data_IF_518235274149
#
_entry.id   IF_518235274149
#
_cell.length_a   1.000
_cell.length_b   1.000
_cell.length_c   1.000
_cell.angle_alpha   90.00
_cell.angle_beta   90.00
_cell.angle_gamma   90.00
#
_symmetry.space_group_name_H-M   'P 1'
#
loop_
_entity.id
_entity.type
_entity.pdbx_description
1 polymer ?
#
# COMPACT_ATOMS: atom_id res chain seq x y z
N UNK A 1 -61.73 49.35 -0.26
CA UNK A 1 -61.34 48.36 -0.37
C UNK A 1 -60.25 48.55 -0.85
N UNK A 2 -59.33 47.67 -0.73
CA UNK A 2 -57.78 47.98 -1.39
C UNK A 2 -58.04 47.27 -2.79
N UNK A 3 -57.55 48.03 -4.03
CA UNK A 3 -57.63 47.67 -5.45
C UNK A 3 -56.82 46.34 -5.51
N UNK A 4 -57.22 44.99 -5.67
CA UNK A 4 -56.96 44.24 -5.73
C UNK A 4 -55.47 44.06 -7.05
N UNK A 5 -55.58 45.20 -7.73
CA UNK A 5 -54.82 45.45 -8.65
C UNK A 5 -53.70 45.92 -8.49
N UNK A 6 -53.79 46.85 -7.26
CA UNK A 6 -52.54 47.27 -6.71
C UNK A 6 -51.65 45.98 -6.21
N UNK A 7 -52.05 45.35 -5.51
CA UNK A 7 -51.65 44.07 -4.52
C UNK A 7 -50.65 43.05 -5.72
N UNK A 8 -51.53 42.73 -7.09
CA UNK A 8 -50.93 41.93 -8.11
C UNK A 8 -49.81 42.55 -8.48
N UNK A 9 -50.00 43.89 -8.71
CA UNK A 9 -48.72 44.66 -9.54
C UNK A 9 -47.44 44.71 -8.39
N UNK A 10 -47.88 44.81 -6.99
CA UNK A 10 -46.63 45.08 -5.96
C UNK A 10 -46.19 43.04 -6.34
N UNK A 11 -47.06 42.10 -5.91
CA UNK A 11 -45.97 40.92 -6.06
C UNK A 11 -45.98 40.55 -7.27
N UNK A 12 -45.70 41.13 -8.55
CA UNK A 12 -45.78 41.30 -9.94
C UNK A 12 -43.71 41.83 -9.78
N UNK A 13 -43.97 42.88 -9.31
CA UNK A 13 -42.53 43.74 -9.12
C UNK A 13 -41.49 42.93 -8.26
N UNK A 14 -42.14 42.21 -7.30
CA UNK A 14 -41.41 41.69 -6.41
C UNK A 14 -40.80 40.31 -6.98
N UNK A 15 -41.47 40.20 -7.74
CA UNK A 15 -41.27 38.39 -8.56
C UNK A 15 -40.21 39.19 -9.84
N UNK A 16 -40.32 40.05 -10.61
CA UNK A 16 -39.38 40.53 -11.31
C UNK A 16 -37.93 40.83 -10.95
N UNK A 17 -38.17 41.55 -9.40
CA UNK A 17 -37.39 41.55 -8.55
C UNK A 17 -36.49 40.62 -8.27
N UNK A 18 -36.78 39.37 -7.96
CA UNK A 18 -35.97 38.00 -7.30
C UNK A 18 -35.86 37.19 -8.96
N UNK A 19 -36.42 37.32 -10.01
CA UNK A 19 -35.76 37.06 -11.04
C UNK A 19 -34.25 37.75 -11.86
N UNK A 20 -34.20 39.03 -11.29
CA UNK A 20 -32.91 39.45 -12.24
C UNK A 20 -32.18 39.18 -10.89
N UNK A 21 -32.59 39.22 -9.52
CA UNK A 21 -30.96 38.94 -8.87
C UNK A 21 -30.74 37.20 -8.92
N UNK A 22 -31.67 36.19 -9.28
CA UNK A 22 -31.24 34.74 -9.79
C UNK A 22 -30.75 35.11 -10.84
N UNK A 23 -30.87 35.76 -11.85
CA UNK A 23 -30.00 36.03 -13.10
C UNK A 23 -28.86 36.47 -12.94
N UNK A 24 -28.49 37.57 -12.35
CA UNK A 24 -27.31 38.13 -11.32
C UNK A 24 -26.13 36.70 -11.15
N UNK A 25 -26.91 36.01 -10.22
CA UNK A 25 -26.38 35.20 -9.34
C UNK A 25 -25.94 33.80 -10.34
N UNK A 26 -27.02 33.53 -11.36
CA UNK A 26 -26.56 32.46 -12.52
C UNK A 26 -25.02 33.02 -12.86
N UNK A 27 -24.91 34.45 -13.16
CA UNK A 27 -23.46 35.20 -14.51
C UNK A 27 -23.00 34.99 -13.10
N UNK A 28 -23.07 35.21 -12.17
CA UNK A 28 -21.78 35.16 -11.21
C UNK A 28 -21.07 33.32 -11.06
N UNK A 29 -22.25 32.38 -11.23
CA UNK A 29 -21.74 30.96 -10.71
C UNK A 29 -21.29 30.46 -12.17
N UNK A 30 -21.73 31.23 -13.64
CA UNK A 30 -21.11 30.56 -14.65
C UNK A 30 -19.52 31.11 -15.00
N UNK A 31 -19.62 32.28 -14.15
CA UNK A 31 -17.73 33.45 -14.07
C UNK A 31 -17.42 32.18 -13.41
N UNK A 32 -17.30 32.16 -12.30
CA UNK A 32 -16.65 30.69 -11.35
C UNK A 32 -16.21 29.63 -11.91
N UNK A 33 -17.63 28.88 -12.83
CA UNK A 33 -17.26 27.91 -13.07
C UNK A 33 -16.00 27.58 -14.21
N UNK A 34 -16.33 29.14 -15.10
CA UNK A 34 -15.43 28.74 -16.38
C UNK A 34 -14.36 29.12 -15.38
N UNK A 35 -13.70 29.92 -14.67
CA UNK A 35 -12.44 29.94 -14.04
C UNK A 35 -11.64 28.68 -13.75
N UNK A 36 -12.89 27.66 -13.18
CA UNK A 36 -12.37 26.58 -12.06
C UNK A 36 -11.81 25.43 -13.54
N UNK A 37 -12.62 25.82 -14.52
CA UNK A 37 -12.66 24.73 -15.66
C UNK A 37 -11.40 25.22 -16.55
N UNK A 38 -11.07 26.23 -16.35
CA UNK A 38 -9.19 26.56 -17.06
C UNK A 38 -8.37 26.57 -15.64
N UNK A 39 -8.73 26.65 -14.59
CA UNK A 39 -7.65 25.63 -13.08
C UNK A 39 -7.47 24.24 -13.61
N UNK A 40 -8.72 23.76 -13.92
CA UNK A 40 -8.59 22.52 -13.87
C UNK A 40 -7.78 22.09 -15.06
N UNK A 41 -8.14 22.67 -16.21
CA UNK A 41 -6.97 22.10 -17.39
C UNK A 41 -5.79 22.61 -17.35
N UNK A 42 -5.66 23.68 -16.59
CA UNK A 42 -3.85 23.94 -16.04
C UNK A 42 -3.49 22.67 -15.00
N UNK A 43 -4.07 22.47 -14.46
CA UNK A 43 -3.42 21.41 -13.98
C UNK A 43 -3.26 20.17 -14.08
N UNK A 44 -4.52 20.08 -15.11
CA UNK A 44 -4.22 18.70 -15.77
C UNK A 44 -2.94 18.79 -17.47
N UNK A 45 -2.97 19.91 -17.75
CA UNK A 45 -1.78 20.30 -17.95
C UNK A 45 -0.67 20.07 -17.65
N UNK A 46 -0.41 20.39 -16.07
CA UNK A 46 0.80 20.34 -15.26
C UNK A 46 0.81 18.49 -15.16
N UNK A 47 0.00 17.62 -15.16
CA UNK A 47 -0.14 16.70 -14.44
C UNK A 47 0.76 15.73 -15.57
N UNK A 48 -0.22 16.15 -16.92
CA UNK A 48 0.25 15.54 -18.13
C UNK A 48 1.79 16.10 -18.27
N UNK A 49 2.39 17.05 -18.19
CA UNK A 49 3.98 17.43 -18.28
C UNK A 49 4.40 16.72 -17.44
N UNK A 50 3.92 16.30 -16.10
CA UNK A 50 4.50 15.25 -15.18
C UNK A 50 4.65 13.67 -15.04
N UNK A 51 2.96 13.72 -16.41
CA UNK A 51 3.25 11.85 -16.44
C UNK A 51 3.73 11.54 -17.96
N UNK A 52 4.61 12.03 -18.47
CA UNK A 52 5.08 11.79 -19.48
C UNK A 52 6.26 10.35 -19.12
N UNK A 53 6.45 10.13 -18.04
CA UNK A 53 7.32 8.85 -17.71
C UNK A 53 6.54 8.00 -16.90
N UNK A 54 5.49 8.15 -16.31
CA UNK A 54 5.11 7.16 -15.23
C UNK A 54 4.40 6.14 -16.35
N UNK A 55 4.00 5.57 -17.34
CA UNK A 55 3.74 4.80 -18.14
C UNK A 55 4.59 4.54 -18.93
N UNK A 56 5.53 4.70 -19.48
CA UNK A 56 6.83 5.04 -20.38
C UNK A 56 8.11 4.13 -19.52
N UNK A 57 8.06 4.72 -18.24
CA UNK A 57 8.75 3.96 -16.68
C UNK A 57 8.53 2.80 -16.69
N UNK A 58 7.51 2.32 -16.88
CA UNK A 58 6.65 0.84 -16.49
C UNK A 58 7.26 0.03 -17.45
N UNK A 59 7.32 0.27 -18.43
CA UNK A 59 8.22 -0.43 -19.57
C UNK A 59 9.95 0.00 -19.82
N UNK A 60 10.17 0.71 -19.17
CA UNK A 60 11.62 1.19 -19.13
C UNK A 60 12.90 1.31 -17.92
N UNK A 61 11.87 1.14 -16.96
CA UNK A 61 12.34 0.44 -15.80
C UNK A 61 13.24 -0.54 -15.39
N UNK A 62 13.63 -1.40 -16.47
CA UNK A 62 14.20 -2.69 -17.10
C UNK A 62 15.48 -2.13 -16.95
N UNK A 63 16.11 -0.84 -16.87
CA UNK A 63 17.68 -0.39 -17.05
C UNK A 63 17.90 0.60 -15.81
N UNK A 64 18.14 -0.25 -14.81
CA UNK A 64 19.61 -0.26 -13.84
C UNK A 64 19.49 -0.80 -12.80
N UNK A 65 20.11 -2.26 -13.01
CA UNK A 65 21.17 -3.05 -12.37
C UNK A 65 21.27 -3.48 -10.89
N UNK A 66 20.39 -2.49 -10.05
CA UNK A 66 20.91 -2.85 -8.45
C UNK A 66 19.79 -2.35 -8.05
N UNK A 67 19.61 -1.26 -7.82
CA UNK A 67 18.11 -0.28 -6.41
C UNK A 67 17.36 -0.91 -6.78
N UNK A 68 16.99 -1.15 -8.39
CA UNK A 68 15.54 -1.85 -8.26
C UNK A 68 15.11 -3.29 -8.44
N UNK A 69 16.37 -4.16 -7.97
CA UNK A 69 16.34 -4.86 -7.48
C UNK A 69 15.99 -5.05 -5.97
N UNK A 70 16.63 -4.52 -4.92
CA UNK A 70 16.34 -4.10 -3.56
C UNK A 70 15.26 -4.08 -3.37
N UNK A 71 14.45 -2.99 -4.49
CA UNK A 71 13.60 -2.52 -4.18
C UNK A 71 12.10 -3.53 -4.65
N UNK A 72 12.11 -4.04 -5.59
CA UNK A 72 11.49 -5.67 -5.73
C UNK A 72 11.46 -6.51 -4.49
N UNK A 73 13.11 -6.51 -4.08
CA UNK A 73 12.67 -7.83 -2.81
C UNK A 73 12.15 -7.42 -2.20
N UNK A 74 11.81 -6.15 -1.57
CA UNK A 74 11.20 -5.25 -0.01
C UNK A 74 9.53 -6.11 -0.75
N UNK A 75 9.53 -5.10 -1.65
CA UNK A 75 8.19 -5.21 -1.90
C UNK A 75 7.58 -7.08 -2.20
N UNK A 76 8.41 -7.70 -2.87
CA UNK A 76 7.82 -9.50 -2.85
C UNK A 76 7.87 -10.57 -1.46
N UNK A 77 9.09 -9.27 -0.34
CA UNK A 77 9.09 -10.35 0.91
C UNK A 77 7.74 -9.97 1.55
N UNK A 78 7.46 -8.56 1.13
CA UNK A 78 5.75 -7.96 2.02
C UNK A 78 4.97 -8.89 1.57
N UNK A 79 4.65 -8.76 0.50
CA UNK A 79 3.49 -9.78 -0.18
C UNK A 79 3.91 -11.49 0.53
N UNK A 80 4.79 -11.70 0.53
CA UNK A 80 5.07 -13.33 0.86
C UNK A 80 4.71 -13.29 2.46
N UNK A 81 5.48 -12.19 3.56
CA UNK A 81 5.09 -12.09 4.46
C UNK A 81 3.60 -11.78 4.83
N UNK A 82 3.03 -10.87 4.25
CA UNK A 82 1.20 -10.88 4.29
C UNK A 82 0.11 -12.17 4.40
N UNK A 83 1.33 -12.98 3.37
CA UNK A 83 0.46 -14.23 2.57
C UNK A 83 0.37 -15.19 3.65
N UNK A 84 1.69 -15.63 4.10
CA UNK A 84 2.43 -16.57 5.55
C UNK A 84 1.27 -16.25 6.93
N UNK A 85 1.31 -15.20 6.71
CA UNK A 85 0.28 -14.68 7.75
C UNK A 85 -1.60 -14.84 7.65
N UNK A 86 -1.91 -14.56 6.52
CA UNK A 86 -3.27 -15.11 5.78
C UNK A 86 -3.25 -16.75 6.25
N UNK A 87 -2.52 -17.42 5.47
CA UNK A 87 -2.37 -19.08 5.41
C UNK A 87 -2.68 -19.32 7.59
N UNK A 88 -1.79 -18.20 8.11
CA UNK A 88 -1.46 -18.95 9.73
C UNK A 88 0.17 -19.91 9.24
N UNK A 89 0.87 -19.42 8.61
CA UNK A 89 1.73 -20.52 8.40
C UNK A 89 3.30 -20.41 9.59
N UNK A 90 3.29 -19.22 10.13
CA UNK A 90 3.96 -19.54 11.15
C UNK A 90 3.80 -20.78 12.14
N UNK A 91 4.88 -20.82 12.70
CA UNK A 91 5.07 -21.76 13.90
C UNK A 91 4.62 -21.77 15.29
N UNK A 92 4.12 -22.00 16.14
CA UNK A 92 3.71 -20.99 17.38
C UNK A 92 4.48 -21.78 18.33
N UNK A 93 5.01 -20.41 19.01
CA UNK A 93 6.11 -20.68 20.25
C UNK A 93 5.67 -21.99 21.39
N UNK A 94 6.33 -22.71 21.31
CA UNK A 94 6.74 -23.64 21.92
C UNK A 94 8.33 -23.99 23.20
N UNK A 95 7.67 -24.98 23.95
CA UNK A 95 8.96 -24.58 25.44
C UNK A 95 10.46 -25.00 25.33
N UNK A 96 10.63 -26.09 23.71
CA UNK A 96 11.75 -26.11 22.89
C UNK A 96 12.44 -25.02 22.50
N UNK A 97 12.04 -24.06 22.03
CA UNK A 97 12.49 -22.76 21.74
C UNK A 97 13.26 -21.61 22.50
N UNK A 98 13.73 -21.90 23.30
CA UNK A 98 14.26 -20.96 24.67
C UNK A 98 14.63 -19.43 23.85
N UNK A 99 15.61 -20.42 22.92
CA UNK A 99 16.12 -19.05 21.93
C UNK A 99 14.87 -17.69 20.45
N UNK A 100 13.71 -18.23 20.55
CA UNK A 100 13.11 -17.65 19.84
C UNK A 100 12.05 -16.78 20.11
N UNK A 101 12.81 -16.09 21.41
CA UNK A 101 11.41 -14.76 21.82
C UNK A 101 11.60 -13.52 20.43
N UNK A 102 13.24 -13.90 19.61
CA UNK A 102 13.65 -12.60 18.63
C UNK A 102 13.30 -12.97 17.40
N UNK A 103 12.34 -13.95 17.13
CA UNK A 103 12.24 -14.74 16.04
C UNK A 103 11.29 -15.78 15.69
N UNK A 104 10.39 -15.22 14.63
CA UNK A 104 9.07 -15.92 14.21
C UNK A 104 9.60 -17.46 13.28
N UNK A 105 9.23 -18.47 13.38
CA UNK A 105 9.30 -19.74 12.62
C UNK A 105 8.42 -20.04 11.35
N UNK A 106 8.97 -20.36 10.54
CA UNK A 106 7.98 -20.41 9.02
C UNK A 106 8.75 -22.23 8.86
N UNK A 107 7.74 -23.29 8.30
CA UNK A 107 8.44 -24.20 7.73
C UNK A 107 8.77 -23.79 6.15
N UNK A 108 10.61 -24.53 6.29
CA UNK A 108 11.26 -24.11 5.11
C UNK A 108 10.08 -24.28 3.98
N UNK A 109 9.73 -25.79 3.66
CA UNK A 109 9.23 -26.11 2.32
C UNK A 109 7.89 -25.13 1.99
N UNK A 110 7.55 -24.88 3.32
CA UNK A 110 6.38 -23.49 3.03
C UNK A 110 6.90 -22.49 2.65
N UNK A 111 7.59 -21.54 2.97
CA UNK A 111 7.85 -20.59 3.13
C UNK A 111 8.93 -20.99 0.94
N UNK A 112 9.23 -21.63 0.99
CA UNK A 112 10.10 -21.53 -0.43
C UNK A 112 9.03 -21.80 -1.80
N UNK A 113 7.98 -22.31 -1.14
CA UNK A 113 6.74 -22.40 -2.03
C UNK A 113 5.99 -20.75 -2.17
N UNK A 114 5.90 -20.18 -1.20
CA UNK A 114 5.47 -18.83 -1.09
C UNK A 114 6.75 -18.03 -2.03
N UNK A 115 7.73 -18.23 -1.87
CA UNK A 115 8.83 -17.65 -2.76
C UNK A 115 8.84 -18.13 -4.29
N UNK A 116 8.16 -19.16 -4.50
CA UNK A 116 8.20 -19.34 -5.65
C UNK A 116 7.42 -19.16 -6.74
N UNK A 117 6.37 -19.37 -5.76
CA UNK A 117 4.95 -18.26 -6.61
C UNK A 117 4.89 -17.27 -6.26
N UNK A 118 5.52 -16.17 -5.40
CA UNK A 118 5.18 -14.33 -6.03
C UNK A 118 6.63 -13.99 -5.72
N UNK A 119 7.73 -14.75 -5.94
CA UNK A 119 9.16 -14.17 -6.21
C UNK A 119 9.70 -13.90 -7.80
N UNK A 120 9.29 -12.87 -8.26
CA UNK A 120 10.13 -12.69 -9.50
C UNK A 120 11.51 -12.85 -9.97
N UNK A 121 12.34 -12.31 -8.67
CA UNK A 121 13.71 -12.46 -8.61
C UNK A 121 14.55 -13.82 -8.50
N UNK A 122 13.62 -15.32 -8.59
CA UNK A 122 14.50 -15.97 -8.45
C UNK A 122 14.65 -16.58 -7.12
N UNK A 123 14.40 -17.93 -6.82
CA UNK A 123 14.37 -18.12 -4.94
C UNK A 123 15.83 -17.82 -4.27
N UNK A 124 16.94 -18.33 -5.16
CA UNK A 124 18.48 -17.88 -4.63
C UNK A 124 18.46 -16.69 -4.33
N UNK A 125 18.54 -15.50 -5.51
CA UNK A 125 18.35 -14.71 -5.25
C UNK A 125 18.22 -13.59 -3.98
N UNK A 126 16.41 -14.15 -4.34
CA UNK A 126 15.67 -13.72 -3.28
C UNK A 126 15.99 -13.97 -1.66
N UNK A 127 16.83 -14.99 -1.65
CA UNK A 127 16.82 -15.96 -0.46
C UNK A 127 18.55 -14.89 -0.17
N UNK A 128 19.55 -14.96 -0.95
CA UNK A 128 20.53 -14.13 -0.69
C UNK A 128 19.77 -12.52 -0.40
N UNK A 129 19.02 -12.12 -0.97
CA UNK A 129 18.50 -10.96 -0.27
C UNK A 129 18.10 -10.96 1.56
N UNK A 130 17.49 -11.81 1.53
CA UNK A 130 17.00 -12.59 3.11
C UNK A 130 17.99 -12.42 4.16
N UNK A 131 19.27 -12.85 3.57
CA UNK A 131 20.47 -13.44 4.26
C UNK A 131 21.18 -11.91 4.21
N UNK A 132 21.19 -11.24 3.25
CA UNK A 132 22.19 -10.07 3.42
C UNK A 132 21.30 -8.81 4.15
N UNK A 133 20.18 -8.42 3.99
CA UNK A 133 19.28 -8.09 5.14
C UNK A 133 19.27 -8.58 6.47
N UNK A 134 19.69 -9.29 6.84
CA UNK A 134 19.19 -10.13 8.47
C UNK A 134 17.41 -10.63 8.33
N UNK A 135 17.05 -10.74 7.27
CA UNK A 135 15.37 -11.13 7.59
C UNK A 135 15.43 -12.27 8.09
N UNK A 136 16.12 -13.41 7.59
CA UNK A 136 16.21 -14.86 7.70
C UNK A 136 17.83 -14.90 8.50
N UNK A 137 17.76 -15.24 9.47
CA UNK A 137 18.92 -15.72 10.43
C UNK A 137 19.52 -16.78 9.86
N UNK A 138 20.95 -16.50 9.32
CA UNK A 138 21.94 -16.91 9.27
C UNK A 138 22.81 -18.06 9.88
N UNK A 139 23.41 -18.95 10.29
CA UNK A 139 24.44 -19.67 10.93
C UNK A 139 25.78 -18.73 9.86
N UNK A 140 27.03 -18.86 10.89
CA UNK A 140 28.37 -18.65 10.30
C UNK A 140 28.93 -19.49 8.98
N UNK A 141 28.03 -20.70 8.65
CA UNK A 141 28.67 -21.17 7.51
C UNK A 141 27.47 -20.84 6.31
N UNK A 142 26.65 -20.01 6.89
CA UNK A 142 25.49 -19.43 5.38
C UNK A 142 24.45 -20.26 5.39
N UNK A 143 24.20 -21.29 6.29
CA UNK A 143 23.10 -22.16 6.72
C UNK A 143 22.19 -21.16 7.15
N UNK A 144 20.68 -20.90 6.64
CA UNK A 144 19.54 -20.29 7.22
C UNK A 144 18.61 -21.10 7.43
N UNK A 145 18.78 -22.21 7.40
CA UNK A 145 17.63 -23.47 7.90
C UNK A 145 18.33 -24.18 9.32
N UNK A 146 17.52 -24.67 10.07
CA UNK A 146 17.75 -25.31 11.52
C UNK A 146 16.55 -26.49 11.03
N UNK A 147 17.18 -27.63 11.66
CA UNK A 147 16.64 -28.70 12.14
C UNK A 147 16.03 -28.58 13.39
N UNK A 148 14.47 -28.87 13.37
CA UNK A 148 14.07 -29.04 15.10
C UNK A 148 13.29 -30.22 14.70
N UNK A 149 14.37 -31.33 15.24
CA UNK A 149 13.90 -32.64 15.22
C UNK A 149 13.06 -33.75 13.92
N UNK A 150 12.44 -32.93 13.21
CA UNK A 150 11.32 -33.12 12.37
C UNK A 150 11.16 -32.51 11.69
N UNK A 151 11.28 -31.35 11.48
CA UNK A 151 11.13 -30.21 10.22
C UNK A 151 12.06 -29.23 10.05
N UNK A 152 12.77 -28.87 9.46
CA UNK A 152 13.56 -27.98 8.75
C UNK A 152 12.63 -26.25 8.76
N UNK A 153 13.25 -25.55 9.29
CA UNK A 153 12.09 -23.74 9.59
C UNK A 153 13.74 -22.88 9.18
N UNK A 154 13.14 -21.72 8.98
CA UNK A 154 13.47 -20.64 8.69
C UNK A 154 13.15 -19.62 9.86
N UNK A 155 14.30 -19.24 10.53
CA UNK A 155 13.95 -17.93 11.76
C UNK A 155 14.09 -16.56 11.10
N UNK A 156 12.73 -16.21 11.03
CA UNK A 156 12.71 -14.53 10.68
C UNK A 156 12.73 -13.73 11.91
N UNK A 157 13.18 -12.52 11.23
CA UNK A 157 12.94 -11.33 12.60
C UNK A 157 11.86 -10.68 12.44
N UNK A 158 11.96 -11.11 14.23
CA UNK A 158 10.40 -10.44 14.98
C UNK A 158 9.99 -9.11 14.92
N UNK A 159 11.26 -8.71 14.83
CA UNK A 159 10.32 -7.05 14.48
C UNK A 159 10.26 -6.15 13.29
N UNK A 160 10.80 -6.96 12.59
CA UNK A 160 10.82 -6.63 11.07
C UNK A 160 9.45 -7.21 10.69
N UNK A 161 8.82 -8.28 10.93
CA UNK A 161 7.47 -9.09 10.72
C UNK A 161 6.56 -8.46 11.35
N UNK A 162 6.54 -7.95 13.07
CA UNK A 162 5.57 -7.12 13.34
C UNK A 162 5.64 -6.08 13.04
N UNK A 163 6.21 -5.33 12.15
CA UNK A 163 6.14 -4.09 11.26
C UNK A 163 5.28 -3.83 9.97
N UNK A 164 5.46 -5.39 9.21
CA UNK A 164 4.85 -5.76 8.29
C UNK A 164 3.32 -5.93 8.52
N UNK A 165 3.38 -6.99 9.31
CA UNK A 165 2.07 -7.60 9.76
C UNK A 165 1.63 -7.50 11.40
N UNK A 166 1.46 -5.87 11.81
CA UNK A 166 1.32 -6.26 13.36
C UNK A 166 -0.26 -7.15 13.72
N UNK A 167 -0.86 -7.74 13.28
CA UNK A 167 -2.19 -8.83 13.37
C UNK A 167 -1.26 -10.24 13.63
N UNK A 168 -0.21 -10.46 13.48
CA UNK A 168 0.10 -11.55 14.03
C UNK A 168 0.08 -11.52 15.70
N UNK A 169 -0.74 -12.46 16.66
CA UNK A 169 -1.27 -12.61 17.58
C UNK A 169 0.64 -12.66 18.62
N UNK A 170 0.81 -11.62 19.39
CA UNK A 170 1.84 -12.03 20.09
C UNK A 170 1.70 -12.72 20.80
N UNK A 171 3.03 -13.34 20.62
CA UNK A 171 3.27 -14.46 21.60
C UNK A 171 3.44 -14.51 23.42
N UNK A 172 2.53 -14.83 23.74
CA UNK A 172 2.18 -14.70 24.92
C UNK A 172 2.90 -15.29 26.22
N UNK A 173 3.76 -14.79 27.25
CA UNK A 173 4.81 -14.94 27.58
C UNK A 173 4.16 -15.78 28.93
N UNK A 174 4.16 -17.09 28.80
CA UNK A 174 3.50 -18.16 29.93
C UNK A 174 5.14 -17.96 31.17
N UNK A 175 5.02 -16.85 32.35
CA UNK A 175 5.78 -17.24 32.90
C UNK A 175 5.56 -17.67 34.34
#
# INVERSE_FOLDING_TARGET
MVDENTILKKKINLLIDKVMEHENTISELKSINNSLLEEKKTLEKKIQNCVPNQEKENEKFYVNSTENEVYLFIQEFNKIIKKAVQDNAFIPYSYDTKNSHYFYKIEKDVFDQYVQELSVLGEQNFMNYCIGFLFIKSERNGRCTYNNNKIRVYFLNKKLIDVIAPELPAQEEQK
#
